data_IF_582154360733
#
_entry.id   IF_582154360733
#
_cell.length_a   1.000
_cell.length_b   1.000
_cell.length_c   1.000
_cell.angle_alpha   90.00
_cell.angle_beta   90.00
_cell.angle_gamma   90.00
#
_symmetry.space_group_name_H-M   'P 1'
#
loop_
_entity.id
_entity.type
_entity.pdbx_description
1 polymer ?
#
# COMPACT_ATOMS: atom_id res chain seq x y z
N UNK A 1 51.50 72.18 25.13
CA UNK A 1 51.08 71.84 23.99
C UNK A 1 51.89 70.65 22.85
N UNK A 2 52.33 69.65 23.07
CA UNK A 2 50.93 68.42 22.79
C UNK A 2 50.42 68.55 21.50
N UNK A 3 50.17 67.40 20.74
CA UNK A 3 50.08 66.25 21.79
C UNK A 3 50.67 65.13 20.58
N UNK A 4 50.32 63.71 21.00
CA UNK A 4 50.16 62.11 20.37
C UNK A 4 49.15 62.39 18.78
N UNK A 5 49.41 61.23 17.59
CA UNK A 5 49.13 60.12 17.95
C UNK A 5 49.51 59.43 16.64
N UNK A 6 48.99 57.53 16.59
CA UNK A 6 49.64 56.78 15.55
C UNK A 6 48.12 55.90 15.60
N UNK A 7 48.65 54.53 14.83
CA UNK A 7 49.36 54.51 13.72
C UNK A 7 47.99 53.55 12.67
N UNK A 8 48.75 53.06 11.24
CA UNK A 8 48.53 51.50 10.81
C UNK A 8 48.74 51.19 9.92
N UNK A 9 48.61 49.85 9.37
CA UNK A 9 48.54 48.90 7.75
C UNK A 9 49.92 48.49 7.47
N UNK A 10 50.95 47.93 8.00
CA UNK A 10 51.31 46.96 6.94
C UNK A 10 51.21 45.12 7.21
N UNK A 11 50.83 44.35 5.93
CA UNK A 11 50.98 42.89 6.01
C UNK A 11 52.09 42.68 5.86
N UNK A 12 52.92 41.47 5.80
CA UNK A 12 53.78 40.19 4.73
C UNK A 12 53.83 39.17 5.26
N UNK A 13 53.58 38.86 4.04
CA UNK A 13 54.57 37.51 3.26
C UNK A 13 54.30 36.05 3.57
N UNK A 14 53.94 34.97 2.81
CA UNK A 14 54.26 33.86 3.21
C UNK A 14 55.57 33.41 1.88
N UNK A 15 56.45 32.18 2.46
CA UNK A 15 57.34 31.47 1.74
C UNK A 15 58.28 30.30 2.56
N UNK A 16 58.52 29.64 2.19
CA UNK A 16 58.36 28.59 0.81
C UNK A 16 58.57 27.31 1.63
N UNK A 17 58.59 26.31 0.76
CA UNK A 17 58.61 24.59 0.63
C UNK A 17 59.40 24.17 1.01
N UNK A 18 59.51 22.30 1.76
CA UNK A 18 60.80 21.85 1.61
C UNK A 18 60.17 20.50 1.19
N UNK A 19 61.19 19.34 0.29
CA UNK A 19 61.51 18.42 0.39
C UNK A 19 59.81 17.09 0.50
N UNK A 20 60.10 16.37 -0.66
CA UNK A 20 59.16 15.23 -1.01
C UNK A 20 59.75 13.59 -0.65
N UNK A 21 59.10 12.79 -0.06
CA UNK A 21 59.56 11.77 -0.06
C UNK A 21 58.79 10.93 -0.53
N UNK A 22 58.72 9.90 -1.19
CA UNK A 22 57.76 8.82 -2.38
C UNK A 22 56.79 7.90 -1.48
N UNK A 23 55.74 8.15 -1.62
CA UNK A 23 54.54 7.10 -0.94
C UNK A 23 54.51 5.55 -1.34
N UNK A 24 54.52 5.03 -0.02
CA UNK A 24 54.76 3.65 0.14
C UNK A 24 53.37 2.97 -0.79
N UNK A 25 52.78 1.96 -1.22
CA UNK A 25 52.18 1.55 -2.10
C UNK A 25 51.29 0.27 -1.45
N UNK A 26 50.58 0.99 0.13
CA UNK A 26 49.54 -0.22 0.35
C UNK A 26 48.22 -1.56 -0.49
N UNK A 27 49.01 -2.09 -0.08
CA UNK A 27 48.26 -3.69 -0.36
C UNK A 27 46.61 -3.90 -0.66
N UNK A 28 46.48 -4.37 -1.62
CA UNK A 28 44.68 -4.06 -1.96
C UNK A 28 44.35 -5.73 -1.21
N UNK A 29 45.18 -6.37 -0.32
CA UNK A 29 44.65 -7.14 -0.08
C UNK A 29 44.44 -6.59 1.83
N UNK A 30 44.94 -5.91 2.50
CA UNK A 30 44.18 -5.12 3.45
C UNK A 30 42.92 -5.08 3.52
N UNK A 31 42.53 -4.33 2.51
CA UNK A 31 40.93 -3.77 2.19
C UNK A 31 39.96 -4.78 2.39
N UNK A 32 40.23 -6.14 2.65
CA UNK A 32 38.84 -7.59 2.39
C UNK A 32 39.39 -8.12 3.68
N UNK A 33 39.60 -7.73 4.53
CA UNK A 33 39.73 -8.73 5.84
C UNK A 33 39.08 -8.43 6.76
N UNK A 34 38.46 -6.96 6.62
CA UNK A 34 37.33 -6.50 8.25
C UNK A 34 36.20 -6.47 7.60
N UNK A 35 35.59 -7.20 7.40
CA UNK A 35 33.82 -7.72 7.40
C UNK A 35 33.70 -8.39 8.76
N UNK A 36 34.19 -7.86 10.06
CA UNK A 36 33.11 -8.61 11.19
C UNK A 36 31.76 -7.72 10.87
N UNK A 37 31.13 -8.90 11.71
CA UNK A 37 29.45 -8.49 11.93
C UNK A 37 29.54 -7.24 12.53
N UNK A 38 28.58 -6.13 11.96
CA UNK A 38 28.29 -5.30 12.93
C UNK A 38 27.34 -5.46 14.31
N UNK A 39 28.24 -5.11 15.21
CA UNK A 39 27.10 -5.02 16.51
C UNK A 39 25.62 -5.03 16.58
N UNK A 40 24.78 -5.65 16.49
CA UNK A 40 23.12 -4.70 16.41
C UNK A 40 23.39 -4.16 18.13
N UNK A 41 24.05 -2.78 17.95
CA UNK A 41 24.01 -1.73 19.04
C UNK A 41 22.52 -1.52 19.40
N UNK A 42 22.11 -2.00 19.98
CA UNK A 42 20.69 -1.92 20.92
C UNK A 42 21.50 -0.94 21.70
N UNK A 43 20.88 0.52 21.68
CA UNK A 43 21.75 1.92 22.46
C UNK A 43 21.84 0.94 24.03
N UNK A 44 22.83 0.98 24.47
CA UNK A 44 22.95 0.56 26.04
C UNK A 44 24.34 1.54 26.68
N UNK A 45 23.73 3.04 26.40
CA UNK A 45 24.01 4.14 26.37
C UNK A 45 22.93 4.60 27.76
N UNK A 46 23.12 4.21 28.77
CA UNK A 46 22.13 4.62 29.91
C UNK A 46 21.69 6.12 29.98
N UNK A 47 20.25 6.43 28.94
CA UNK A 47 20.28 8.06 28.08
C UNK A 47 20.32 9.17 29.18
N UNK A 48 20.85 9.83 28.49
CA UNK A 48 20.99 11.32 29.15
C UNK A 48 19.55 12.17 28.73
N UNK A 49 19.07 12.93 29.46
CA UNK A 49 17.22 12.98 29.91
C UNK A 49 16.34 13.84 28.53
N UNK A 50 17.54 14.15 28.17
CA UNK A 50 17.34 14.65 26.43
C UNK A 50 17.08 13.68 25.54
N UNK A 51 18.14 12.58 25.40
CA UNK A 51 17.78 11.65 24.45
C UNK A 51 16.76 10.83 25.05
N UNK A 52 16.42 10.50 26.56
CA UNK A 52 15.22 9.79 26.71
C UNK A 52 14.18 10.50 26.63
N UNK A 53 13.66 12.09 26.84
CA UNK A 53 12.44 12.79 26.51
C UNK A 53 12.10 12.42 24.60
N UNK A 54 13.21 12.26 24.12
CA UNK A 54 13.30 12.29 22.47
C UNK A 54 12.28 10.90 21.91
N UNK A 55 13.12 9.91 22.70
CA UNK A 55 12.48 8.45 22.52
C UNK A 55 11.34 8.27 23.32
N UNK A 56 10.76 9.13 24.40
CA UNK A 56 9.70 8.89 24.92
C UNK A 56 8.90 9.65 23.95
N UNK A 57 8.73 10.43 23.50
CA UNK A 57 7.80 11.32 22.15
C UNK A 57 7.49 10.62 21.44
N UNK A 58 8.90 9.70 20.79
CA UNK A 58 8.77 8.81 19.48
C UNK A 58 7.81 7.27 20.08
N UNK A 59 7.43 7.40 21.02
CA UNK A 59 7.28 6.14 21.95
C UNK A 59 5.53 6.44 21.63
N UNK A 60 5.07 7.56 22.29
CA UNK A 60 4.08 8.25 22.56
C UNK A 60 3.46 8.59 20.92
N UNK A 61 3.97 9.01 20.23
CA UNK A 61 3.47 9.67 19.06
C UNK A 61 3.46 8.56 18.33
N UNK A 62 4.05 7.05 18.09
CA UNK A 62 3.60 5.61 17.17
C UNK A 62 3.14 4.95 17.80
N UNK A 63 2.11 5.02 19.14
CA UNK A 63 1.27 4.37 19.54
C UNK A 63 -0.33 4.24 18.93
N UNK A 64 -0.51 2.90 18.93
CA UNK A 64 -1.93 3.12 18.09
C UNK A 64 -2.84 3.09 19.13
N UNK A 65 -2.62 2.57 20.43
CA UNK A 65 -3.54 2.81 21.96
C UNK A 65 -2.56 3.56 22.85
N UNK A 66 -3.32 4.42 24.14
CA UNK A 66 -2.93 4.59 25.03
C UNK A 66 -1.70 3.70 25.24
N UNK A 67 -0.89 4.48 25.72
CA UNK A 67 0.43 3.71 26.67
C UNK A 67 -0.10 3.89 28.24
N UNK A 68 -0.25 2.80 29.02
CA UNK A 68 0.13 2.86 30.48
C UNK A 68 1.44 2.78 30.60
N UNK A 69 1.47 3.75 31.99
CA UNK A 69 3.17 4.04 32.65
C UNK A 69 4.14 3.09 32.80
N UNK A 70 3.24 1.81 32.42
CA UNK A 70 4.18 0.48 33.10
C UNK A 70 4.72 -0.14 32.03
N UNK A 71 3.86 0.31 30.87
CA UNK A 71 4.42 -0.61 29.84
C UNK A 71 5.77 0.45 29.25
N UNK A 72 5.34 1.79 29.06
CA UNK A 72 6.74 2.54 28.78
C UNK A 72 7.86 2.44 29.53
N UNK A 73 7.25 2.28 30.85
CA UNK A 73 8.70 2.09 31.78
C UNK A 73 9.20 0.76 31.44
N UNK A 74 8.78 -0.20 31.09
CA UNK A 74 9.61 -1.52 31.25
C UNK A 74 10.12 -1.76 29.13
N UNK A 75 9.35 -1.06 28.55
CA UNK A 75 10.27 -0.77 27.23
C UNK A 75 11.06 0.09 27.16
N UNK A 76 11.41 1.20 28.28
CA UNK A 76 12.57 1.77 28.53
C UNK A 76 13.93 1.85 29.37
N UNK A 77 13.29 0.40 30.10
CA UNK A 77 13.99 0.14 31.10
C UNK A 77 14.54 0.62 32.45
N UNK A 78 13.55 1.71 32.26
CA UNK A 78 13.63 3.02 33.37
C UNK A 78 12.65 2.91 34.88
N UNK A 79 12.90 3.22 36.04
CA UNK A 79 11.98 3.44 36.59
C UNK A 79 11.06 4.17 36.43
N UNK A 80 9.51 3.91 37.05
CA UNK A 80 8.45 4.20 36.68
C UNK A 80 8.38 5.68 37.08
N UNK A 81 8.73 6.25 38.14
CA UNK A 81 8.70 8.00 39.07
C UNK A 81 9.60 8.37 37.96
N UNK A 82 10.71 7.88 37.18
CA UNK A 82 11.52 8.61 35.93
C UNK A 82 10.99 8.84 34.52
N UNK A 83 9.56 8.00 34.29
CA UNK A 83 9.37 8.35 33.48
C UNK A 83 7.84 9.02 33.12
N UNK A 84 7.25 9.03 34.71
CA UNK A 84 6.25 9.65 34.92
C UNK A 84 6.66 11.67 35.18
N UNK A 85 7.95 11.52 35.86
CA UNK A 85 8.34 12.88 35.64
C UNK A 85 8.68 13.12 34.47
N UNK A 86 9.77 12.54 33.51
CA UNK A 86 9.51 12.98 32.02
C UNK A 86 7.99 13.35 31.46
N UNK A 87 7.13 12.38 31.41
CA UNK A 87 5.96 12.57 30.69
C UNK A 87 5.29 13.68 31.24
N UNK A 88 5.47 14.02 32.18
CA UNK A 88 4.66 15.35 32.98
C UNK A 88 5.51 16.76 32.30
N UNK A 89 6.89 16.24 31.83
CA UNK A 89 7.46 17.73 31.53
C UNK A 89 6.88 17.96 29.59
N UNK A 90 7.33 16.36 29.25
CA UNK A 90 6.63 16.67 27.81
C UNK A 90 5.17 17.22 27.75
N UNK A 91 4.33 16.57 28.52
CA UNK A 91 2.77 16.96 28.41
C UNK A 91 2.96 18.68 29.09
N UNK A 92 3.76 19.41 30.14
CA UNK A 92 3.70 20.60 29.71
C UNK A 92 4.17 21.57 28.89
N UNK A 93 5.41 20.87 28.10
CA UNK A 93 6.19 21.21 26.69
C UNK A 93 4.89 21.18 26.01
N UNK A 94 4.06 20.61 25.21
CA UNK A 94 3.20 19.98 24.12
C UNK A 94 1.81 21.27 24.79
N UNK A 95 1.92 21.68 25.61
CA UNK A 95 0.30 22.38 25.69
C UNK A 95 0.61 24.14 25.68
N UNK A 96 2.06 24.21 25.44
CA UNK A 96 2.76 25.37 25.42
C UNK A 96 2.00 26.10 23.64
N UNK A 97 1.54 27.36 23.65
CA UNK A 97 0.81 27.54 22.17
C UNK A 97 1.55 27.45 20.78
N UNK A 98 3.06 26.91 20.88
CA UNK A 98 3.86 26.94 19.93
C UNK A 98 3.85 25.58 19.12
N UNK A 99 2.98 24.45 19.83
CA UNK A 99 2.84 23.23 19.67
C UNK A 99 1.07 23.01 18.85
N UNK A 100 0.54 22.11 17.83
CA UNK A 100 -0.49 22.03 17.72
C UNK A 100 -0.98 20.55 18.07
N UNK A 101 -0.44 19.77 18.77
CA UNK A 101 -0.31 18.50 19.34
C UNK A 101 -0.53 18.37 20.80
N UNK A 102 -0.85 17.41 21.93
CA UNK A 102 -1.00 17.73 22.94
C UNK A 102 -0.71 15.62 23.91
N UNK A 103 -0.20 16.12 24.81
CA UNK A 103 -0.49 14.70 25.28
C UNK A 103 -1.16 14.27 26.27
N UNK A 104 -2.12 13.38 26.36
CA UNK A 104 -3.58 13.03 26.98
C UNK A 104 -2.94 12.11 27.94
N UNK A 105 -4.09 11.99 29.30
CA UNK A 105 -3.89 10.61 29.79
C UNK A 105 -5.69 10.39 29.23
N UNK A 106 -5.88 9.32 28.70
CA UNK A 106 -6.92 8.31 28.54
C UNK A 106 -6.72 7.18 28.60
N UNK A 107 -8.00 6.61 29.42
CA UNK A 107 -8.14 5.43 30.00
C UNK A 107 -7.05 4.40 30.56
N UNK A 108 -6.17 5.26 31.53
CA UNK A 108 -4.51 4.83 32.06
C UNK A 108 -3.59 4.68 31.45
N UNK A 109 -3.58 5.15 30.42
CA UNK A 109 -2.23 5.41 29.02
C UNK A 109 -2.50 7.00 28.68
N UNK A 110 -1.11 7.51 28.35
CA UNK A 110 -0.93 8.68 27.68
C UNK A 110 -1.10 8.02 26.03
N UNK A 111 -1.21 9.23 25.19
CA UNK A 111 -1.66 9.06 23.87
C UNK A 111 -1.27 10.38 23.56
N UNK A 112 -0.50 10.67 22.14
CA UNK A 112 -0.65 12.13 21.61
C UNK A 112 -2.04 12.59 20.73
N UNK A 113 -2.63 13.94 20.72
CA UNK A 113 -3.47 14.45 20.38
C UNK A 113 -3.50 15.16 19.70
N UNK A 114 -4.04 15.80 19.14
CA UNK A 114 -5.04 17.09 18.13
C UNK A 114 -5.45 18.01 18.95
N UNK A 115 -4.69 19.40 19.25
CA UNK A 115 -5.71 20.46 20.00
C UNK A 115 -6.86 20.81 19.86
N UNK A 116 -7.91 21.12 20.81
CA UNK A 116 -9.15 21.82 20.26
C UNK A 116 -9.14 22.56 19.30
N UNK A 117 -8.47 23.67 20.04
CA UNK A 117 -8.16 24.72 19.10
C UNK A 117 -8.39 24.43 17.88
N UNK A 118 -7.78 23.91 17.22
CA UNK A 118 -7.39 23.15 15.61
C UNK A 118 -8.23 22.57 15.52
N UNK A 119 -9.55 21.84 15.43
CA UNK A 119 -10.32 21.01 15.68
C UNK A 119 -10.69 21.09 14.27
N UNK A 120 -11.85 22.59 13.88
CA UNK A 120 -12.23 23.04 12.30
C UNK A 120 -10.99 22.54 11.43
N UNK A 121 -9.64 23.26 11.43
CA UNK A 121 -8.70 23.10 10.25
C UNK A 121 -8.60 21.39 10.23
N UNK A 122 -7.93 20.57 10.79
CA UNK A 122 -7.64 19.62 11.16
C UNK A 122 -8.91 18.59 10.95
N UNK A 123 -10.19 18.53 11.02
CA UNK A 123 -11.78 18.09 10.94
C UNK A 123 -11.90 18.69 8.96
N UNK A 124 -11.50 19.74 8.41
CA UNK A 124 -11.49 19.85 7.53
C UNK A 124 -10.30 19.47 6.07
N UNK A 125 -9.49 19.49 6.92
CA UNK A 125 -8.68 18.81 6.18
C UNK A 125 -8.37 17.36 5.99
N UNK A 126 -8.85 16.20 6.89
CA UNK A 126 -9.33 14.97 7.66
C UNK A 126 -10.55 15.05 6.12
N UNK A 127 -11.40 15.82 6.13
CA UNK A 127 -12.68 15.51 4.83
C UNK A 127 -11.70 15.90 3.53
N UNK A 128 -11.00 16.35 3.04
CA UNK A 128 -10.13 16.61 1.80
C UNK A 128 -9.25 15.53 1.91
N UNK A 129 -8.47 15.31 2.72
CA UNK A 129 -7.80 13.38 2.23
C UNK A 129 -8.90 12.72 1.94
N UNK A 130 -8.78 12.01 0.65
CA UNK A 130 -9.71 10.99 0.06
C UNK A 130 -9.58 9.79 1.01
N UNK A 131 -11.10 9.34 1.44
CA UNK A 131 -11.16 8.35 2.37
C UNK A 131 -10.44 7.05 1.51
N UNK A 132 -10.05 6.26 2.65
CA UNK A 132 -9.49 4.94 1.80
C UNK A 132 -10.45 4.32 1.40
N UNK A 133 -10.30 4.17 -0.08
CA UNK A 133 -12.06 3.60 -0.33
C UNK A 133 -12.26 2.27 -0.48
N UNK A 134 -13.03 2.34 0.42
CA UNK A 134 -13.42 0.73 0.96
C UNK A 134 -13.84 -0.03 -0.44
N UNK A 135 -12.97 -1.18 -0.59
CA UNK A 135 -13.58 -2.36 -1.61
C UNK A 135 -15.02 -2.67 -1.33
N UNK A 136 -15.52 -2.96 -2.43
CA UNK A 136 -16.90 -3.43 -2.16
C UNK A 136 -16.56 -4.94 -2.02
N UNK A 137 -17.84 -5.67 -1.08
CA UNK A 137 -17.44 -6.94 -0.98
C UNK A 137 -16.79 -8.24 -2.63
N UNK A 138 -17.72 -7.60 -3.65
CA UNK A 138 -17.78 -8.11 -5.08
C UNK A 138 -15.89 -8.19 -5.04
N UNK A 139 -15.19 -7.00 -4.84
CA UNK A 139 -13.98 -6.87 -5.37
C UNK A 139 -13.57 -7.28 -3.74
N UNK A 140 -13.25 -7.44 -2.95
CA UNK A 140 -12.62 -7.98 -2.00
C UNK A 140 -12.36 -9.41 -2.57
N UNK A 141 -13.63 -10.28 -2.72
CA UNK A 141 -13.74 -11.63 -3.32
C UNK A 141 -12.77 -11.87 -4.35
N UNK A 142 -13.14 -10.73 -5.58
CA UNK A 142 -12.27 -10.65 -6.70
C UNK A 142 -10.97 -11.01 -6.24
N UNK A 143 -9.89 -9.89 -5.23
CA UNK A 143 -8.72 -9.83 -5.07
C UNK A 143 -8.12 -10.61 -4.31
N UNK A 144 -9.06 -11.44 -3.52
CA UNK A 144 -8.74 -13.05 -3.00
C UNK A 144 -8.26 -13.75 -3.83
N UNK A 145 -9.57 -13.80 -5.11
CA UNK A 145 -9.25 -14.93 -5.80
C UNK A 145 -7.88 -14.83 -6.26
N UNK A 146 -7.70 -13.89 -6.80
CA UNK A 146 -6.66 -13.19 -7.84
C UNK A 146 -5.36 -13.85 -6.94
N UNK A 147 -5.07 -13.57 -5.58
CA UNK A 147 -3.97 -13.42 -4.40
C UNK A 147 -3.75 -14.96 -4.47
N UNK A 148 -4.86 -16.01 -4.29
CA UNK A 148 -4.55 -17.19 -3.83
C UNK A 148 -4.18 -17.98 -5.10
N UNK A 149 -4.25 -17.76 -6.42
CA UNK A 149 -4.66 -18.25 -7.88
C UNK A 149 -3.99 -17.92 -9.08
N UNK A 150 -3.10 -16.61 -8.41
CA UNK A 150 -2.14 -15.89 -9.62
C UNK A 150 -0.92 -16.78 -9.96
N UNK A 151 -0.64 -17.05 -11.18
CA UNK A 151 -1.31 -15.91 -12.04
C UNK A 151 -2.14 -16.64 -12.89
N UNK A 152 -3.25 -15.45 -12.76
CA UNK A 152 -4.88 -16.44 -13.68
C UNK A 152 -5.61 -15.12 -14.34
N UNK A 153 -6.11 -15.58 -15.34
CA UNK A 153 -6.78 -14.62 -16.10
C UNK A 153 -8.16 -14.63 -15.87
N UNK A 154 -8.83 -13.61 -16.84
CA UNK A 154 -10.54 -12.35 -16.35
C UNK A 154 -11.49 -13.99 -16.76
N UNK A 155 -11.31 -15.06 -17.13
CA UNK A 155 -12.24 -15.53 -17.33
C UNK A 155 -12.39 -16.73 -16.37
N UNK A 156 -11.29 -17.19 -16.05
CA UNK A 156 -10.55 -18.34 -14.73
C UNK A 156 -11.34 -18.01 -13.06
N UNK A 157 -11.26 -16.36 -13.19
CA UNK A 157 -11.91 -15.50 -12.72
C UNK A 157 -13.28 -15.30 -12.10
N UNK A 158 -13.97 -15.35 -13.30
CA UNK A 158 -15.15 -15.44 -13.65
C UNK A 158 -15.84 -16.92 -13.21
N UNK A 159 -15.65 -17.83 -13.76
CA UNK A 159 -15.52 -18.98 -13.48
C UNK A 159 -15.56 -19.29 -11.78
N UNK A 160 -14.76 -19.12 -11.15
CA UNK A 160 -14.46 -19.50 -9.88
C UNK A 160 -15.53 -18.34 -9.06
N UNK A 161 -15.94 -17.56 -9.20
CA UNK A 161 -16.78 -16.28 -8.61
C UNK A 161 -18.55 -16.69 -9.02
N UNK A 162 -18.66 -17.81 -10.31
CA UNK A 162 -19.92 -17.88 -10.82
C UNK A 162 -21.18 -16.32 -11.20
N UNK A 163 -19.84 -15.46 -11.14
CA UNK A 163 -21.12 -14.37 -11.72
C UNK A 163 -19.78 -13.22 -12.66
N UNK A 164 -20.54 -12.27 -13.66
CA UNK A 164 -19.32 -11.74 -14.43
C UNK A 164 -19.67 -10.25 -13.71
N UNK A 165 -17.92 -9.97 -12.84
CA UNK A 165 -17.51 -8.95 -12.25
C UNK A 165 -17.22 -7.74 -13.08
N UNK A 166 -17.97 -7.26 -14.47
CA UNK A 166 -17.54 -6.22 -15.58
C UNK A 166 -16.76 -5.36 -15.56
N UNK A 167 -17.21 -4.39 -14.09
CA UNK A 167 -16.03 -3.43 -13.63
C UNK A 167 -14.82 -3.52 -12.77
N UNK A 168 -15.15 -5.14 -12.08
CA UNK A 168 -13.78 -5.00 -10.91
C UNK A 168 -12.76 -5.05 -10.88
N UNK A 169 -12.30 -6.05 -12.24
CA UNK A 169 -11.14 -6.31 -12.34
C UNK A 169 -10.32 -4.38 -12.97
N UNK A 170 -11.03 -3.61 -13.82
CA UNK A 170 -10.60 -2.34 -13.77
C UNK A 170 -10.34 -1.99 -12.36
N UNK A 171 -11.03 -1.69 -11.72
CA UNK A 171 -11.23 -1.11 -10.44
C UNK A 171 -10.17 -1.33 -9.41
N UNK A 172 -9.51 -2.82 -9.61
CA UNK A 172 -8.44 -3.69 -8.63
C UNK A 172 -6.98 -2.31 -9.32
N UNK A 173 -7.39 -2.73 -10.83
CA UNK A 173 -5.94 -2.26 -11.58
C UNK A 173 -5.72 -0.87 -11.64
N UNK A 174 -6.79 -0.19 -11.53
CA UNK A 174 -6.71 1.73 -11.80
C UNK A 174 -6.27 1.97 -9.47
N UNK A 175 -6.40 0.82 -8.63
CA UNK A 175 -5.92 0.58 -8.04
C UNK A 175 -4.31 0.70 -7.21
N UNK A 176 -3.88 0.24 -8.69
CA UNK A 176 -2.53 -0.90 -8.60
C UNK A 176 -2.36 -2.36 -7.26
N UNK A 177 -3.66 -2.58 -7.42
CA UNK A 177 -3.72 -3.88 -6.16
C UNK A 177 -3.51 -5.38 -7.21
N UNK A 178 -3.34 -5.09 -8.18
CA UNK A 178 -3.55 -6.30 -9.08
C UNK A 178 -2.49 -5.28 -10.61
N UNK A 179 -1.83 -6.45 -11.06
CA UNK A 179 -1.09 -5.98 -12.24
C UNK A 179 -1.26 -7.52 -13.51
N UNK A 180 -0.64 -6.86 -14.70
CA UNK A 180 -0.57 -7.80 -15.80
C UNK A 180 0.80 -8.76 -15.57
N UNK A 181 0.54 -9.80 -15.48
CA UNK A 181 1.56 -10.85 -15.65
C UNK A 181 2.03 -11.48 -16.74
N UNK A 182 1.64 -10.75 -18.20
CA UNK A 182 1.68 -11.50 -19.45
C UNK A 182 0.10 -11.91 -20.15
N UNK A 183 0.41 -12.88 -21.17
CA UNK A 183 -1.02 -13.25 -21.77
C UNK A 183 -0.36 -15.00 -21.59
N UNK A 184 -1.87 -15.69 -21.53
CA UNK A 184 -1.64 -17.48 -21.24
C UNK A 184 -1.86 -17.48 -22.66
N UNK A 185 -0.98 -18.69 -22.86
CA UNK A 185 -0.59 -19.04 -23.87
C UNK A 185 -1.62 -19.96 -25.00
N UNK A 186 -2.97 -19.47 -25.02
CA UNK A 186 -4.07 -20.34 -25.24
C UNK A 186 -4.48 -19.52 -26.27
N UNK A 187 -5.92 -20.07 -26.93
CA UNK A 187 -6.32 -19.14 -28.26
C UNK A 187 -6.90 -17.79 -27.46
N UNK A 188 -7.52 -16.91 -27.75
CA UNK A 188 -7.32 -15.62 -27.47
C UNK A 188 -5.96 -14.88 -26.74
N UNK A 189 -5.12 -15.55 -26.32
CA UNK A 189 -3.93 -14.88 -25.54
C UNK A 189 -4.41 -14.24 -24.13
N UNK A 190 -5.76 -14.77 -23.73
CA UNK A 190 -5.58 -13.51 -22.51
C UNK A 190 -4.91 -13.18 -21.43
N UNK A 191 -5.27 -11.89 -20.90
CA UNK A 191 -4.29 -11.14 -20.12
C UNK A 191 -4.29 -12.17 -18.82
N UNK A 192 -2.81 -12.14 -17.94
CA UNK A 192 -2.59 -13.03 -16.56
C UNK A 192 -3.01 -11.84 -15.57
N UNK A 193 -3.31 -11.98 -14.69
CA UNK A 193 -3.45 -10.95 -13.02
C UNK A 193 -2.30 -11.46 -12.10
N UNK A 194 -1.96 -10.58 -11.18
CA UNK A 194 -1.14 -11.11 -10.29
C UNK A 194 -1.61 -9.50 -9.37
N UNK A 195 -1.52 -9.95 -8.25
CA UNK A 195 -1.36 -8.98 -7.39
C UNK A 195 0.76 -7.96 -6.96
N UNK A 196 0.55 -7.36 -6.31
CA UNK A 196 1.31 -6.06 -6.69
C UNK A 196 2.18 -5.62 -5.23
N UNK A 197 3.59 -4.80 -5.13
CA UNK A 197 3.62 -4.40 -3.62
C UNK A 197 2.84 -3.52 -2.87
N UNK A 198 1.84 -3.03 -3.43
CA UNK A 198 0.53 -2.03 -3.53
C UNK A 198 -0.13 -3.05 -2.39
N UNK A 199 -0.52 -3.95 -2.89
CA UNK A 199 -1.52 -4.93 -1.87
C UNK A 199 -0.36 -5.34 -1.07
N UNK A 200 0.52 -6.41 -0.66
CA UNK A 200 1.27 -6.34 0.10
C UNK A 200 1.40 -5.29 1.37
N UNK A 201 1.46 -3.87 1.01
CA UNK A 201 1.70 -2.82 2.20
C UNK A 201 0.15 -2.47 2.31
N UNK A 202 -0.86 -2.24 1.34
CA UNK A 202 -2.29 -2.05 2.07
C UNK A 202 -3.11 -3.11 2.77
N UNK A 203 -2.31 -4.48 3.27
CA UNK A 203 -2.43 -5.54 3.97
C UNK A 203 -1.77 -6.26 4.98
N UNK A 204 -0.59 -5.18 4.89
CA UNK A 204 0.45 -5.81 6.10
C UNK A 204 1.26 -6.74 6.11
N UNK A 205 1.09 -7.13 4.99
CA UNK A 205 2.45 -8.50 4.11
C UNK A 205 3.41 -8.49 3.97
N UNK A 206 4.73 -9.13 4.32
CA UNK A 206 5.74 -8.92 3.83
C UNK A 206 6.21 -9.37 2.34
N UNK A 207 5.39 -10.65 2.22
CA UNK A 207 5.21 -11.57 1.15
C UNK A 207 3.98 -12.19 1.29
N UNK A 208 3.76 -13.32 -0.15
CA UNK A 208 2.37 -13.86 -0.54
C UNK A 208 2.55 -15.33 0.74
N UNK A 209 3.23 -15.72 1.09
CA UNK A 209 3.82 -16.93 1.73
C UNK A 209 2.47 -16.85 3.53
N UNK A 210 2.48 -15.45 3.88
CA UNK A 210 2.03 -14.74 5.13
C UNK A 210 0.04 -15.02 4.73
N UNK A 211 -0.29 -14.95 3.42
CA UNK A 211 -1.45 -15.43 3.31
C UNK A 211 -2.07 -16.64 3.65
N UNK A 212 -3.03 -16.49 4.76
CA UNK A 212 -3.37 -17.92 5.33
C UNK A 212 -4.04 -18.93 4.68
N UNK A 213 -3.43 -20.51 4.47
CA UNK A 213 -4.00 -21.65 4.21
C UNK A 213 -5.59 -21.72 4.51
N UNK A 214 -6.15 -22.27 3.43
CA UNK A 214 -7.30 -22.77 4.11
C UNK A 214 -7.90 -23.24 5.11
N UNK A 215 -6.98 -24.02 5.69
CA UNK A 215 -7.17 -24.72 7.18
C UNK A 215 -7.04 -23.48 8.18
N UNK A 216 -6.13 -22.29 8.28
CA UNK A 216 -5.60 -21.43 9.37
C UNK A 216 -7.21 -20.64 8.96
N UNK A 217 -7.23 -20.37 7.89
CA UNK A 217 -9.24 -19.25 7.68
C UNK A 217 -10.00 -19.97 7.97
N UNK A 218 -10.41 -21.51 8.17
CA UNK A 218 -11.34 -22.01 9.20
C UNK A 218 -10.85 -21.72 10.53
N UNK A 219 -9.79 -21.69 10.78
CA UNK A 219 -9.19 -21.36 12.47
C UNK A 219 -9.94 -20.24 12.71
N UNK A 220 -9.16 -18.87 11.83
CA UNK A 220 -9.34 -17.84 11.71
C UNK A 220 -10.51 -17.41 11.68
N UNK A 221 -11.26 -18.45 10.81
CA UNK A 221 -13.43 -18.27 10.82
C UNK A 221 -13.54 -18.51 12.24
N UNK A 222 -13.77 -19.89 13.19
CA UNK A 222 -14.17 -19.94 14.08
C UNK A 222 -13.92 -19.35 15.16
N UNK A 223 -12.39 -18.80 15.38
CA UNK A 223 -12.14 -17.50 16.23
C UNK A 223 -12.93 -16.32 16.58
N UNK A 224 -12.63 -15.30 15.13
CA UNK A 224 -13.14 -13.98 14.69
C UNK A 224 -15.05 -14.66 14.60
N UNK A 225 -15.43 -15.57 14.73
CA UNK A 225 -17.12 -16.12 14.83
C UNK A 225 -17.51 -16.62 16.17
N UNK A 226 -16.73 -16.88 16.51
CA UNK A 226 -17.13 -17.49 18.05
C UNK A 226 -17.92 -16.50 19.25
N UNK A 227 -17.60 -15.41 19.36
CA UNK A 227 -18.39 -14.39 19.74
C UNK A 227 -19.67 -13.88 19.44
N UNK A 228 -20.71 -14.34 18.43
CA UNK A 228 -21.35 -13.78 17.71
C UNK A 228 -22.68 -15.10 17.69
N UNK A 229 -23.73 -14.84 17.60
CA UNK A 229 -24.76 -15.36 17.56
C UNK A 229 -24.82 -16.44 15.88
N UNK A 230 -25.39 -18.15 16.05
CA UNK A 230 -25.29 -18.43 14.69
C UNK A 230 -26.26 -17.98 13.92
N UNK A 231 -25.95 -17.53 12.45
CA UNK A 231 -26.17 -17.00 11.78
C UNK A 231 -25.76 -17.01 9.88
N UNK A 232 -24.90 -17.99 9.74
CA UNK A 232 -25.23 -18.80 8.82
C UNK A 232 -25.65 -19.76 8.35
N UNK A 233 -26.32 -20.52 7.01
CA UNK A 233 -26.53 -21.76 6.62
C UNK A 233 -25.73 -22.12 6.38
N UNK A 234 -25.59 -23.71 6.56
CA UNK A 234 -25.06 -25.15 6.75
C UNK A 234 -25.44 -24.96 4.94
N UNK A 235 -24.26 -25.28 3.99
CA UNK A 235 -24.45 -25.80 2.58
C UNK A 235 -24.53 -26.91 2.89
N UNK A 236 -25.24 -27.70 3.16
CA UNK A 236 -25.82 -29.18 2.48
C UNK A 236 -25.11 -29.48 1.08
N UNK A 237 -24.64 -30.32 1.00
CA UNK A 237 -24.44 -30.77 -0.30
C UNK A 237 -25.87 -32.52 -0.95
N UNK A 238 -26.25 -32.00 -1.70
CA UNK A 238 -27.14 -33.03 -2.24
C UNK A 238 -26.66 -34.34 -2.56
N UNK A 239 -26.59 -34.60 -1.42
CA UNK A 239 -26.35 -36.47 -2.22
C UNK A 239 -27.08 -37.08 -3.44
N UNK A 240 -26.98 -37.77 -3.99
CA UNK A 240 -27.88 -38.18 -5.09
C UNK A 240 -28.16 -39.19 -4.74
N UNK A 241 -29.28 -40.19 -5.99
CA UNK A 241 -29.39 -41.25 -6.65
C UNK A 241 -30.51 -41.84 -5.45
N UNK A 242 -31.43 -42.66 -6.13
CA UNK A 242 -32.33 -43.36 -5.14
C UNK A 242 -33.85 -43.95 -6.02
N UNK A 243 -33.77 -44.65 -6.89
CA UNK A 243 -34.46 -44.80 -8.44
C UNK A 243 -35.82 -45.53 -7.58
N UNK A 244 -36.76 -45.04 -8.22
CA UNK A 244 -38.24 -46.15 -8.82
C UNK A 244 -39.32 -45.22 -9.73
N UNK A 245 -40.25 -46.35 -10.32
CA UNK A 245 -40.74 -45.45 -11.49
C UNK A 245 -42.25 -46.25 -11.66
N UNK A 246 -42.81 -45.33 -11.96
CA UNK A 246 -44.31 -45.64 -13.09
C UNK A 246 -45.00 -44.62 -12.57
N UNK A 247 -46.32 -44.17 -13.30
CA UNK A 247 -46.58 -44.76 -14.69
C UNK A 247 -47.23 -43.49 -16.21
N UNK A 248 -47.52 -43.88 -17.16
CA UNK A 248 -47.95 -43.18 -18.08
C UNK A 248 -49.41 -43.29 -18.59
N UNK A 249 -49.99 -42.10 -19.78
CA UNK A 249 -49.82 -41.17 -19.86
C UNK A 249 -51.32 -40.52 -20.15
N UNK A 250 -51.88 -39.20 -20.74
CA UNK A 250 -52.82 -39.08 -21.31
C UNK A 250 -52.30 -37.89 -22.20
N UNK A 251 -53.09 -37.80 -23.53
CA UNK A 251 -52.73 -36.72 -24.33
C UNK A 251 -53.49 -35.71 -24.81
N UNK A 252 -53.88 -34.65 -25.83
CA UNK A 252 -53.68 -33.60 -25.91
C UNK A 252 -55.20 -32.57 -26.43
N UNK A 253 -55.03 -31.84 -25.80
CA UNK A 253 -56.71 -30.88 -26.27
C UNK A 253 -56.09 -29.48 -27.00
N UNK A 254 -56.93 -29.29 -27.85
CA UNK A 254 -57.03 -27.67 -28.47
C UNK A 254 -56.86 -26.52 -28.28
N UNK A 255 -55.37 -25.85 -28.71
CA UNK A 255 -55.87 -24.52 -28.84
C UNK A 255 -57.32 -23.91 -29.71
N UNK A 256 -57.58 -22.92 -29.44
CA UNK A 256 -56.36 -21.21 -30.53
C UNK A 256 -56.61 -20.24 -29.82
N UNK A 257 -55.74 -19.11 -30.24
CA UNK A 257 -55.74 -17.97 -31.01
C UNK A 257 -56.52 -16.65 -30.36
N UNK A 258 -55.78 -15.60 -29.82
CA UNK A 258 -56.03 -14.09 -29.89
C UNK A 258 -54.43 -13.25 -30.16
N UNK A 259 -53.67 -12.58 -30.98
CA UNK A 259 -53.55 -12.41 -32.29
C UNK A 259 -54.73 -11.41 -32.41
N UNK A 260 -54.34 -9.91 -32.87
CA UNK A 260 -53.02 -9.44 -33.79
C UNK A 260 -52.53 -8.12 -33.82
N UNK A 261 -52.26 -7.40 -34.26
CA UNK A 261 -50.85 -7.22 -34.67
C UNK A 261 -50.26 -5.72 -34.57
N UNK A 262 -48.78 -5.38 -34.52
CA UNK A 262 -48.24 -5.06 -35.66
C UNK A 262 -47.81 -3.55 -36.13
N UNK A 263 -47.78 -2.60 -37.00
CA UNK A 263 -46.74 -3.01 -38.02
C UNK A 263 -46.21 -1.47 -38.48
N UNK A 264 -45.42 -0.73 -39.25
CA UNK A 264 -43.74 -1.05 -39.90
C UNK A 264 -42.46 -0.03 -39.39
N UNK A 265 -41.59 0.05 -39.66
CA UNK A 265 -40.08 -0.70 -40.86
C UNK A 265 -40.27 -0.27 -42.02
N UNK A 266 -39.17 0.96 -42.15
CA UNK A 266 -38.46 1.50 -42.86
C UNK A 266 -37.62 2.80 -42.14
N UNK A 267 -36.45 2.84 -42.32
CA UNK A 267 -35.28 2.91 -43.72
C UNK A 267 -35.33 3.77 -45.05
N UNK A 268 -34.08 4.92 -44.60
CA UNK A 268 -34.22 5.42 -45.86
C UNK A 268 -32.91 6.13 -45.66
N UNK A 269 -32.27 6.30 -46.84
CA UNK A 269 -30.72 7.81 -47.20
C UNK A 269 -30.49 7.59 -48.34
N UNK A 270 -29.53 8.43 -49.01
CA UNK A 270 -29.05 10.19 -48.54
C UNK A 270 -29.09 11.18 -49.55
N UNK A 271 -28.96 12.43 -48.77
CA UNK A 271 -28.48 13.20 -50.05
C UNK A 271 -27.77 14.27 -49.42
N UNK A 272 -26.97 15.31 -49.69
CA UNK A 272 -25.80 15.59 -50.83
C UNK A 272 -25.08 16.93 -50.75
N UNK A 273 -23.68 16.94 -50.81
CA UNK A 273 -23.10 17.71 -51.41
C UNK A 273 -22.70 19.19 -50.26
N UNK A 274 -21.67 20.10 -49.80
CA UNK A 274 -20.37 20.15 -50.91
C UNK A 274 -19.36 20.31 -49.51
N UNK A 275 -18.01 20.83 -49.95
CA UNK A 275 -16.90 21.10 -51.31
C UNK A 275 -15.53 21.47 -50.50
N UNK A 276 -14.75 20.94 -51.58
CA UNK A 276 -13.22 21.59 -51.38
C UNK A 276 -12.40 21.15 -50.20
N UNK A 277 -11.27 21.03 -50.54
CA UNK A 277 -9.91 20.82 -49.52
C UNK A 277 -8.68 19.94 -49.73
N UNK A 278 -7.67 20.35 -50.20
CA UNK A 278 -7.08 19.45 -51.01
C UNK A 278 -5.04 19.61 -50.21
N UNK A 279 -4.41 18.41 -50.31
CA UNK A 279 -3.18 18.47 -50.64
C UNK A 279 -2.28 17.89 -50.12
N UNK A 280 -1.25 17.27 -50.67
CA UNK A 280 0.24 16.54 -50.37
C UNK A 280 -0.02 15.05 -49.06
N UNK A 281 0.46 13.75 -49.71
CA UNK A 281 1.76 12.98 -49.42
C UNK A 281 2.93 13.47 -48.72
N UNK A 282 3.71 13.02 -47.85
CA UNK A 282 3.64 11.85 -48.21
C UNK A 282 4.48 10.46 -46.85
N UNK A 283 4.99 9.44 -46.43
CA UNK A 283 5.44 8.92 -45.26
C UNK A 283 6.77 9.03 -45.65
N UNK A 284 7.07 9.15 -44.46
CA UNK A 284 8.80 8.82 -44.34
C UNK A 284 8.97 7.71 -43.13
N UNK A 285 9.27 6.37 -43.22
CA UNK A 285 9.81 5.51 -42.41
C UNK A 285 11.46 5.49 -42.19
N UNK A 286 12.06 6.08 -40.99
CA UNK A 286 13.38 6.21 -40.54
C UNK A 286 13.64 5.39 -39.30
N UNK A 287 14.56 4.06 -39.83
CA UNK A 287 14.95 2.76 -39.23
C UNK A 287 16.43 3.10 -38.23
N UNK A 288 16.87 2.38 -36.70
CA UNK A 288 18.07 3.26 -36.12
C UNK A 288 19.04 2.24 -36.68
N UNK A 289 19.92 2.72 -36.78
CA UNK A 289 21.06 2.06 -36.95
C UNK A 289 21.73 1.22 -36.27
N UNK A 290 22.85 0.07 -36.55
CA UNK A 290 22.89 -1.12 -35.76
C UNK A 290 24.20 -0.79 -35.18
N UNK A 291 24.56 -1.71 -34.58
CA UNK A 291 25.72 -1.62 -33.29
C UNK A 291 26.79 -2.51 -33.81
N UNK A 292 28.19 -1.83 -34.04
CA UNK A 292 29.52 -1.95 -33.93
C UNK A 292 29.31 -3.13 -33.60
N UNK A 293 30.09 -4.44 -33.87
CA UNK A 293 31.04 -5.43 -33.71
C UNK A 293 32.29 -4.65 -34.19
N UNK A 294 33.37 -5.20 -33.57
CA UNK A 294 34.66 -5.28 -34.13
C UNK A 294 35.44 -6.38 -32.75
N UNK A 295 35.91 -7.50 -33.15
CA UNK A 295 37.09 -7.83 -32.80
C UNK A 295 38.34 -7.62 -32.91
N UNK A 296 39.13 -7.41 -32.27
CA UNK A 296 40.60 -6.56 -32.22
C UNK A 296 41.00 -6.62 -31.24
#
# INVERSE_FOLDING_TARGET
MEEQEIPQEQEPEQEPQQEQNPPEAVSMEDLLSSTEPAPEVAPDVAPDARSLRAVLEAIIYVAEEPLTLAQIAGALAQPTERVEALIQELIAEFDKPEHGVTIREVAGGYKMATKPEHHEAVRSFVKSLKPPLKLSLPALETLAVIAYKQPVTAPEIMEIRGVQGAGVLKTLLDRKLIAAAGRKNVIGKPILYKTTKEFLIQFGLKDLSELPTLKEFEEIRRMAFADGEPGVPTVEEPAGEGEQASAEPQGPTDEPAAALPGEQASVEEPASAGEAGAAAIGPSDEPPPEGRKLDG
#
